data_IF_177994504038
#
_entry.id   IF_177994504038
#
_cell.length_a   1.000
_cell.length_b   1.000
_cell.length_c   1.000
_cell.angle_alpha   90.00
_cell.angle_beta   90.00
_cell.angle_gamma   90.00
#
_symmetry.space_group_name_H-M   'P 1'
#
loop_
_entity.id
_entity.type
_entity.pdbx_description
1 polymer ?
#
# COMPACT_ATOMS: atom_id res chain seq x y z
N UNK A 1 22.46 -17.44 5.11
CA UNK A 1 22.26 -16.35 3.81
C UNK A 1 21.30 -16.92 3.21
N UNK A 2 20.12 -15.86 2.75
CA UNK A 2 19.04 -16.23 2.58
C UNK A 2 18.75 -15.33 1.35
N UNK A 3 18.63 -16.21 0.26
CA UNK A 3 18.54 -15.64 -1.41
C UNK A 3 18.00 -14.81 -2.19
N UNK A 4 19.08 -13.51 -2.37
CA UNK A 4 18.95 -12.32 -3.10
C UNK A 4 18.21 -13.01 -4.76
N UNK A 5 16.57 -13.75 -4.40
CA UNK A 5 15.90 -13.70 -5.03
C UNK A 5 14.84 -12.38 -5.23
N UNK A 6 15.32 -11.98 -6.02
CA UNK A 6 14.97 -10.27 -6.27
C UNK A 6 13.59 -10.96 -7.14
N UNK A 7 12.59 -10.44 -5.54
CA UNK A 7 10.96 -10.90 -6.05
C UNK A 7 10.38 -10.32 -7.53
N UNK A 8 10.36 -11.00 -8.63
CA UNK A 8 10.58 -10.54 -10.39
C UNK A 8 9.14 -9.48 -10.33
N UNK A 9 8.45 -9.08 -9.01
CA UNK A 9 7.60 -7.61 -8.73
C UNK A 9 8.35 -6.57 -8.26
N UNK A 10 9.82 -6.48 -8.49
CA UNK A 10 10.02 -5.33 -8.09
C UNK A 10 10.57 -4.93 -10.07
N UNK A 11 10.92 -5.67 -10.44
CA UNK A 11 10.85 -4.88 -11.75
C UNK A 11 9.95 -3.97 -12.60
N UNK A 12 8.80 -4.61 -12.84
CA UNK A 12 7.63 -4.20 -12.99
C UNK A 12 7.12 -2.77 -12.09
N UNK A 13 7.09 -3.06 -10.42
CA UNK A 13 6.40 -2.07 -9.58
C UNK A 13 7.86 -1.56 -8.77
N UNK A 14 7.43 -0.14 -8.26
CA UNK A 14 8.12 0.59 -6.81
C UNK A 14 7.49 -0.44 -5.81
N UNK A 15 7.86 -1.09 -5.33
CA UNK A 15 7.88 -1.94 -3.85
C UNK A 15 6.58 -1.83 -3.44
N UNK A 16 7.34 -0.53 -2.30
CA UNK A 16 6.13 0.05 -1.18
C UNK A 16 5.46 0.83 -1.46
N UNK A 17 4.99 1.71 -2.67
CA UNK A 17 3.37 1.89 -2.74
C UNK A 17 2.91 0.74 -3.39
N UNK A 18 3.06 -0.10 -3.97
CA UNK A 18 2.57 -1.39 -4.37
C UNK A 18 2.39 -2.18 -3.25
N UNK A 19 2.87 -2.78 -2.23
CA UNK A 19 2.47 -3.40 -1.15
C UNK A 19 1.65 -2.14 -0.03
N UNK A 20 1.81 -1.39 -0.27
CA UNK A 20 1.13 -0.17 0.52
C UNK A 20 -0.70 -0.25 0.16
N UNK A 21 -0.78 -0.35 -1.05
CA UNK A 21 -1.99 -0.73 -1.72
C UNK A 21 -2.82 -1.91 -0.97
N UNK A 22 -1.65 -3.17 -1.20
CA UNK A 22 -1.47 -4.56 -1.00
C UNK A 22 -2.47 -4.91 0.75
N UNK A 23 -1.44 -3.70 1.48
CA UNK A 23 -1.64 -4.13 2.95
C UNK A 23 -2.77 -3.46 3.41
N UNK A 24 -3.33 -2.71 2.81
CA UNK A 24 -4.12 -1.44 2.98
C UNK A 24 -5.95 -2.30 2.51
N UNK A 25 -5.76 -3.04 1.53
CA UNK A 25 -6.90 -4.52 0.82
C UNK A 25 -7.56 -5.44 2.17
N UNK A 26 -6.10 -5.93 2.44
CA UNK A 26 -5.81 -6.90 2.90
C UNK A 26 -6.83 -7.05 4.72
N UNK A 27 -7.03 -5.86 5.08
CA UNK A 27 -7.79 -5.52 6.07
C UNK A 27 -8.68 -4.37 5.77
N UNK A 28 -9.74 -4.95 6.04
CA UNK A 28 -10.73 -4.36 5.21
C UNK A 28 -11.34 -2.93 6.40
N UNK A 29 -10.77 -2.60 7.37
CA UNK A 29 -10.43 -1.78 7.84
C UNK A 29 -9.66 -0.66 7.96
N UNK A 30 -10.20 0.97 7.92
CA UNK A 30 -9.22 2.01 7.77
C UNK A 30 -7.53 1.89 8.73
N UNK A 31 -7.14 2.62 8.61
CA UNK A 31 -5.66 2.04 9.37
C UNK A 31 -4.94 3.45 9.64
N UNK A 32 -4.03 3.42 11.03
CA UNK A 32 -3.23 4.02 10.83
C UNK A 32 -2.04 4.64 10.19
N UNK A 33 -1.49 5.81 9.84
CA UNK A 33 -0.12 5.64 8.44
C UNK A 33 1.04 4.78 9.78
N UNK A 34 1.40 5.19 10.63
CA UNK A 34 2.25 4.08 11.52
C UNK A 34 2.30 2.77 11.30
N UNK A 35 1.12 2.23 11.58
CA UNK A 35 0.64 0.52 11.25
C UNK A 35 1.30 0.44 10.08
N UNK A 36 0.96 0.86 8.69
CA UNK A 36 1.23 0.52 7.51
C UNK A 36 2.34 0.62 7.03
N UNK A 37 3.48 2.37 7.97
CA UNK A 37 4.58 2.32 8.02
C UNK A 37 5.51 0.77 8.28
N UNK A 38 4.88 0.52 9.24
CA UNK A 38 5.46 -0.66 10.16
C UNK A 38 5.88 -2.15 8.95
N UNK A 39 3.91 -2.29 8.04
CA UNK A 39 3.86 -3.39 7.21
C UNK A 39 4.43 -3.13 6.10
N UNK A 40 4.94 -1.98 5.46
CA UNK A 40 5.40 -2.10 4.06
C UNK A 40 7.10 -1.51 4.49
N UNK A 41 7.76 -2.08 5.70
CA UNK A 41 8.72 -1.70 6.01
C UNK A 41 9.66 -0.54 5.66
N UNK A 42 8.97 0.65 6.37
CA UNK A 42 9.31 2.08 6.29
C UNK A 42 9.17 3.07 7.13
N UNK A 43 9.74 4.51 7.31
CA UNK A 43 9.62 5.39 8.30
C UNK A 43 8.37 6.04 8.07
N UNK A 44 7.80 6.26 9.44
CA UNK A 44 6.23 6.79 8.88
C UNK A 44 6.38 8.12 7.97
N UNK A 45 7.05 9.12 8.02
CA UNK A 45 7.57 10.38 7.01
C UNK A 45 7.54 9.43 5.91
N UNK A 46 8.12 8.37 5.28
CA UNK A 46 8.18 7.87 3.80
C UNK A 46 6.89 7.23 3.73
N UNK A 47 6.23 6.53 4.47
CA UNK A 47 4.59 6.42 4.47
C UNK A 47 3.92 7.24 4.02
N UNK A 48 3.84 8.14 4.62
CA UNK A 48 2.88 9.59 4.40
C UNK A 48 2.91 9.93 3.10
N UNK A 49 4.23 10.46 2.51
CA UNK A 49 4.81 10.64 1.47
C UNK A 49 4.16 9.70 0.55
N UNK A 50 3.81 8.31 0.40
CA UNK A 50 3.36 7.56 -0.54
C UNK A 50 1.95 7.55 -0.50
N UNK A 51 1.61 7.71 0.78
CA UNK A 51 -0.25 7.58 0.76
C UNK A 51 -0.81 8.63 0.40
N UNK A 52 0.39 10.19 0.44
CA UNK A 52 -0.85 11.41 -0.05
C UNK A 52 -0.07 11.56 -1.68
N UNK A 53 0.62 10.24 -2.42
CA UNK A 53 0.83 10.51 -3.75
C UNK A 53 0.03 9.59 -4.34
N UNK A 54 -0.95 8.21 -3.64
CA UNK A 54 -1.90 7.55 -3.88
C UNK A 54 -3.44 8.33 -3.50
N UNK A 55 -3.40 9.09 -2.69
CA UNK A 55 -4.25 10.27 -2.95
C UNK A 55 -4.33 11.07 -3.51
N UNK A 56 -3.58 12.05 -4.68
CA UNK A 56 -3.63 12.33 -5.18
C UNK A 56 -3.77 11.99 -6.73
N UNK A 57 -3.74 10.47 -6.65
CA UNK A 57 -4.48 9.40 -8.30
C UNK A 57 -5.29 9.05 -7.50
N UNK A 58 -6.33 9.31 -6.62
CA UNK A 58 -7.49 8.90 -6.28
C UNK A 58 -7.74 7.34 -5.56
N UNK A 59 -6.31 6.78 -5.49
CA UNK A 59 -6.44 4.97 -5.07
C UNK A 59 -6.42 5.24 -3.88
N UNK A 60 -6.38 6.20 -2.37
CA UNK A 60 -6.85 6.23 -0.87
C UNK A 60 -7.89 7.32 -0.76
N UNK A 61 -8.26 7.15 0.33
CA UNK A 61 -9.00 8.62 1.13
C UNK A 61 -8.34 8.91 2.50
N UNK A 62 -8.09 10.00 2.84
CA UNK A 62 -8.06 10.11 4.69
C UNK A 62 -9.50 10.75 5.09
N UNK A 63 -9.61 9.82 5.81
CA UNK A 63 -10.63 9.97 7.15
C UNK A 63 -9.92 10.53 8.10
N UNK A 64 -11.14 11.65 8.39
CA UNK A 64 -10.78 12.51 9.71
C UNK A 64 -11.68 11.86 10.76
N UNK A 65 -11.03 11.10 11.97
CA UNK A 65 -11.88 10.52 13.17
C UNK A 65 -10.87 11.80 14.46
N UNK A 66 -11.89 12.62 14.54
CA UNK A 66 -10.98 13.90 15.49
C UNK A 66 -9.55 14.05 14.92
N UNK A 67 -8.52 13.46 16.25
CA UNK A 67 -6.83 14.14 15.78
C UNK A 67 -6.33 13.08 14.81
N UNK A 68 -6.92 11.66 15.00
CA UNK A 68 -6.69 10.23 13.75
C UNK A 68 -7.21 10.66 12.67
N UNK A 69 -6.03 10.72 11.51
CA UNK A 69 -6.66 10.32 10.30
C UNK A 69 -6.46 8.84 9.65
N UNK A 70 -7.55 7.95 10.00
CA UNK A 70 -7.83 6.87 9.04
C UNK A 70 -7.49 6.85 7.67
N UNK A 71 -6.67 6.20 6.56
CA UNK A 71 -6.24 5.91 5.65
C UNK A 71 -7.32 4.64 4.95
N UNK A 72 -7.80 4.60 3.85
CA UNK A 72 -8.99 3.35 3.40
C UNK A 72 -8.59 3.49 1.77
N UNK A 73 -8.88 2.55 1.10
CA UNK A 73 -8.94 2.73 -0.98
C UNK A 73 -10.40 3.03 -0.89
N UNK A 74 -9.96 4.14 -1.52
CA UNK A 74 -11.09 3.85 -2.67
C UNK A 74 -11.83 2.79 -3.85
N UNK A 75 -12.71 2.50 -4.33
CA UNK A 75 -13.30 1.73 -5.16
C UNK A 75 -11.80 1.64 -6.19
N UNK A 76 -11.49 2.13 -7.37
CA UNK A 76 -10.22 2.26 -7.81
C UNK A 76 -9.53 1.48 -7.19
N UNK A 77 -8.83 2.10 -5.92
CA UNK A 77 -8.20 1.60 -5.20
C UNK A 77 -7.72 0.16 -4.71
N UNK A 78 -8.90 -0.34 -4.79
CA UNK A 78 -9.48 -1.67 -4.14
C UNK A 78 -9.38 -2.54 -5.49
N UNK A 79 -9.46 -1.70 -6.66
CA UNK A 79 -9.36 -2.72 -8.19
C UNK A 79 -7.85 -2.39 -8.73
N UNK A 80 -7.16 -1.65 -8.24
CA UNK A 80 -5.83 -1.30 -8.64
C UNK A 80 -5.14 -2.23 -7.74
N UNK A 81 -5.35 -2.75 -6.86
CA UNK A 81 -4.71 -3.50 -5.65
C UNK A 81 -5.28 -4.61 -5.83
N UNK A 82 -6.43 -5.25 -6.65
CA UNK A 82 -6.34 -6.87 -7.02
C UNK A 82 -5.65 -7.09 -8.00
N UNK A 83 -5.57 -6.01 -9.20
CA UNK A 83 -5.11 -6.27 -10.62
C UNK A 83 -3.10 -6.54 -9.79
N UNK A 84 -2.89 -5.92 -9.05
CA UNK A 84 -1.39 -6.09 -8.32
C UNK A 84 -1.18 -7.11 -7.97
N UNK A 85 -2.18 -7.63 -7.20
CA UNK A 85 -1.95 -8.85 -6.45
C UNK A 85 -2.34 -10.09 -7.42
N UNK A 86 -2.66 -9.94 -8.78
CA UNK A 86 -3.29 -11.00 -9.14
C UNK A 86 -2.11 -11.01 -10.42
N UNK A 87 -1.39 -10.19 -10.63
CA UNK A 87 -0.15 -9.98 -11.15
C UNK A 87 1.22 -10.34 -10.51
N UNK A 88 1.17 -10.45 -9.16
CA UNK A 88 2.34 -11.00 -8.13
C UNK A 88 1.66 -12.25 -8.09
N UNK A 89 0.80 -12.68 -8.39
CA UNK A 89 0.46 -14.43 -8.16
C UNK A 89 0.81 -15.23 -9.16
N UNK A 90 1.12 -14.29 -10.16
CA UNK A 90 1.17 -15.13 -11.81
C UNK A 90 2.93 -15.03 -12.39
N UNK A 91 3.69 -14.20 -11.55
CA UNK A 91 4.60 -13.72 -11.48
C UNK A 91 5.82 -14.91 -10.34
N UNK A 92 4.81 -15.91 -9.26
CA UNK A 92 5.52 -16.39 -8.66
C UNK A 92 5.09 -17.65 -8.88
#
# INVERSE_FOLDING_TARGET
>A
MITDMKDHFDIFFRRKPALMLIALKKMSKARYGSLLAKEVDCTYSHAVKILQTLERLGLVVFEKSGRIKLIKLTKKGIEIADNIENIRKLLH
#
